data_IF_377284574062
#
_entry.id   IF_377284574062
#
_cell.length_a   1.000
_cell.length_b   1.000
_cell.length_c   1.000
_cell.angle_alpha   90.00
_cell.angle_beta   90.00
_cell.angle_gamma   90.00
#
_symmetry.space_group_name_H-M   'P 1'
#
loop_
_entity.id
_entity.type
_entity.pdbx_description
1 polymer ?
#
# COMPACT_ATOMS: atom_id res chain seq x y z
N UNK A 1 -24.22 -2.14 8.55
CA UNK A 1 -24.39 -3.07 7.70
C UNK A 1 -22.65 -4.12 7.45
N UNK A 2 -23.15 -5.91 7.63
CA UNK A 2 -22.02 -6.52 7.30
C UNK A 2 -21.68 -5.92 5.64
N UNK A 3 -22.51 -6.49 4.97
CA UNK A 3 -22.04 -5.98 3.81
C UNK A 3 -21.59 -4.78 2.72
N UNK A 4 -21.95 -3.65 3.72
CA UNK A 4 -21.72 -2.41 3.60
C UNK A 4 -20.37 -2.09 3.82
N UNK A 5 -20.07 -2.13 5.25
CA UNK A 5 -18.39 -2.35 5.51
C UNK A 5 -17.95 -2.84 5.47
N UNK A 6 -18.01 -4.28 4.46
CA UNK A 6 -17.09 -5.18 4.08
C UNK A 6 -16.79 -4.99 2.38
N UNK A 7 -17.41 -4.30 1.53
CA UNK A 7 -17.14 -3.37 0.47
C UNK A 7 -16.44 -2.33 0.58
N UNK A 8 -16.86 -1.20 1.81
CA UNK A 8 -15.84 0.11 1.55
C UNK A 8 -14.53 -0.54 2.24
N UNK A 9 -14.22 -1.25 3.06
CA UNK A 9 -12.97 -1.92 3.84
C UNK A 9 -12.21 -2.60 2.71
N UNK A 10 -12.54 -3.69 1.84
CA UNK A 10 -12.04 -3.83 0.43
C UNK A 10 -11.69 -2.66 -0.31
N UNK A 11 -12.62 -1.52 -0.75
CA UNK A 11 -12.20 -0.81 -1.59
C UNK A 11 -10.83 0.60 -0.78
N UNK A 12 -11.23 0.03 -0.02
CA UNK A 12 -9.89 1.07 0.74
C UNK A 12 -8.67 0.39 1.06
N UNK A 13 -8.68 -0.64 0.88
CA UNK A 13 -7.52 -2.01 0.44
C UNK A 13 -7.10 -1.52 -0.54
N UNK A 14 -7.95 -1.70 -1.66
CA UNK A 14 -7.71 -1.83 -2.92
C UNK A 14 -6.67 -0.51 -3.56
N UNK A 15 -7.67 0.50 -2.96
CA UNK A 15 -7.23 1.83 -3.48
C UNK A 15 -5.55 1.50 -3.04
N UNK A 16 -5.31 1.15 -1.64
CA UNK A 16 -4.25 1.38 -1.06
C UNK A 16 -2.75 0.50 -1.44
N UNK A 17 -3.53 -0.70 -2.03
CA UNK A 17 -2.48 -1.59 -2.80
C UNK A 17 -2.05 -0.89 -3.93
N UNK A 18 -2.92 0.00 -4.78
CA UNK A 18 -2.64 -0.18 -6.17
C UNK A 18 -1.61 0.88 -5.71
N UNK A 19 -2.03 2.18 -4.90
CA UNK A 19 -0.77 3.07 -4.63
C UNK A 19 0.50 2.45 -4.59
N UNK A 20 0.41 1.41 -3.32
CA UNK A 20 2.03 1.04 -2.44
C UNK A 20 2.86 0.30 -4.09
N UNK A 21 1.70 -0.12 -5.10
CA UNK A 21 2.73 -0.85 -6.10
C UNK A 21 3.32 -0.08 -7.21
N UNK A 22 2.59 1.25 -7.36
CA UNK A 22 2.52 2.50 -8.49
C UNK A 22 3.75 2.90 -7.96
N UNK A 23 4.21 3.34 -6.84
CA UNK A 23 4.81 3.45 -5.74
C UNK A 23 6.39 2.94 -5.79
N UNK A 24 6.42 1.87 -5.44
CA UNK A 24 7.24 0.70 -5.36
C UNK A 24 7.65 1.51 -6.52
N UNK A 25 7.39 1.24 -7.91
CA UNK A 25 7.60 0.71 -9.17
C UNK A 25 7.77 1.74 -10.08
N UNK A 26 8.14 3.33 -9.52
CA UNK A 26 8.54 4.18 -9.48
C UNK A 26 9.86 4.54 -8.93
N UNK A 27 9.38 3.92 -7.88
CA UNK A 27 11.19 4.17 -7.23
C UNK A 27 12.57 3.16 -7.16
N UNK A 28 11.68 1.49 -7.57
CA UNK A 28 12.88 0.27 -8.29
C UNK A 28 13.78 0.86 -8.95
N UNK A 29 13.61 1.59 -10.10
CA UNK A 29 14.30 2.75 -11.16
C UNK A 29 15.40 2.98 -10.44
N UNK A 30 15.46 3.42 -9.35
CA UNK A 30 16.21 4.35 -8.71
C UNK A 30 17.26 3.67 -7.83
N UNK A 31 16.74 3.14 -6.91
CA UNK A 31 17.41 2.03 -6.14
C UNK A 31 19.00 1.72 -6.82
N UNK A 32 19.85 1.39 -5.64
CA UNK A 32 21.51 1.33 -6.29
C UNK A 32 21.58 0.07 -5.62
N UNK A 33 21.24 -0.08 -4.33
CA UNK A 33 21.47 -1.28 -3.76
C UNK A 33 20.73 -2.58 -4.13
N UNK A 34 21.48 -3.97 -4.38
CA UNK A 34 20.90 -4.86 -4.68
C UNK A 34 19.76 -5.36 -3.70
N UNK A 35 20.40 -5.55 -2.19
CA UNK A 35 19.45 -5.83 -1.61
C UNK A 35 18.47 -5.26 -1.28
N UNK A 36 18.14 -3.99 -1.22
CA UNK A 36 17.06 -3.49 -1.36
C UNK A 36 16.23 -3.37 -2.26
N UNK A 37 16.38 -3.48 -4.05
CA UNK A 37 16.00 -4.20 -4.70
C UNK A 37 14.96 -5.17 -4.41
N UNK A 38 15.87 -5.77 -3.94
CA UNK A 38 14.94 -7.10 -3.40
C UNK A 38 13.89 -7.21 -2.86
N UNK A 39 14.31 -6.31 -1.82
CA UNK A 39 13.41 -6.19 -0.86
C UNK A 39 11.78 -5.62 -0.95
N UNK A 40 12.24 -4.75 -1.75
CA UNK A 40 11.08 -3.58 -2.49
C UNK A 40 10.42 -4.30 -3.31
N UNK A 41 11.00 -5.59 -4.21
CA UNK A 41 10.44 -5.93 -4.89
C UNK A 41 9.33 -7.28 -4.71
N UNK A 42 9.72 -7.93 -3.37
CA UNK A 42 8.95 -8.75 -2.71
C UNK A 42 8.06 -8.31 -2.09
N UNK A 43 7.80 -7.26 -1.46
CA UNK A 43 6.96 -6.32 -1.19
C UNK A 43 5.87 -5.90 -2.10
N UNK A 44 6.46 -5.25 -3.40
CA UNK A 44 5.77 -5.15 -3.95
C UNK A 44 4.69 -6.75 -4.86
N UNK A 45 5.19 -7.77 -5.08
CA UNK A 45 4.86 -8.84 -5.19
C UNK A 45 3.36 -9.31 -4.22
N UNK A 46 4.14 -9.45 -3.11
CA UNK A 46 3.00 -9.42 -1.86
C UNK A 46 1.92 -8.31 -1.88
N UNK A 47 2.29 -7.38 -2.20
CA UNK A 47 0.88 -6.42 -2.18
C UNK A 47 -0.03 -6.60 -3.88
N UNK A 48 0.87 -7.39 -4.70
CA UNK A 48 -0.34 -7.09 -5.90
C UNK A 48 -0.96 -8.92 -5.33
N UNK A 49 -0.34 -9.33 -5.07
CA UNK A 49 -1.17 -10.80 -4.51
C UNK A 49 -2.26 -10.52 -3.48
N UNK A 50 -2.37 -9.81 -2.96
CA UNK A 50 -3.18 -9.65 -1.86
C UNK A 50 -4.14 -8.57 -2.73
N UNK A 51 -3.72 -7.55 -3.64
CA UNK A 51 -4.83 -7.03 -4.52
C UNK A 51 -5.65 -7.94 -5.25
N UNK A 52 -4.59 -8.79 -6.34
CA UNK A 52 -5.69 -9.85 -7.02
C UNK A 52 -7.10 -10.56 -6.02
N UNK A 53 -6.54 -10.43 -4.98
CA UNK A 53 -7.76 -10.99 -3.84
C UNK A 53 -8.84 -10.43 -3.58
N UNK A 54 -8.06 -9.14 -3.81
CA UNK A 54 -9.21 -7.60 -3.22
C UNK A 54 -10.10 -7.73 -4.55
N UNK A 55 -9.24 -7.39 -5.36
CA UNK A 55 -10.18 -7.51 -6.59
C UNK A 55 -11.09 -8.57 -7.40
N UNK A 56 -10.97 -9.59 -6.91
CA UNK A 56 -11.99 -11.03 -6.92
C UNK A 56 -13.07 -11.27 -5.76
N UNK A 57 -12.58 -10.17 -4.85
CA UNK A 57 -13.83 -9.95 -3.44
C UNK A 57 -14.49 -8.98 -3.98
N UNK A 58 -14.07 -8.15 -4.71
CA UNK A 58 -14.84 -6.97 -4.78
C UNK A 58 -16.06 -7.54 -6.47
N UNK A 59 -15.28 -8.05 -6.76
CA UNK A 59 -15.94 -8.55 -8.40
C UNK A 59 -17.25 -9.51 -7.47
N UNK A 60 -17.07 -10.18 -6.78
CA UNK A 60 -17.81 -11.53 -6.35
C UNK A 60 -18.94 -9.86 -5.53
N UNK A 61 -19.18 -9.23 -4.57
CA UNK A 61 -19.67 -8.24 -4.22
C UNK A 61 -20.40 -7.61 -5.65
N UNK A 62 -20.49 -7.63 -6.52
CA UNK A 62 -20.65 -6.66 -7.80
C UNK A 62 -20.20 -5.73 -7.63
N UNK A 63 -19.35 -4.82 -6.93
CA UNK A 63 -18.91 -3.89 -6.85
C UNK A 63 -17.67 -3.46 -8.02
N UNK A 64 -17.67 -1.86 -7.93
CA UNK A 64 -16.49 -1.84 -8.57
C UNK A 64 -15.03 -1.24 -7.85
N UNK A 65 -14.50 -0.75 -8.81
CA UNK A 65 -12.78 -0.63 -7.71
C UNK A 65 -13.14 1.08 -7.34
N UNK A 66 -12.40 1.40 -6.24
CA UNK A 66 -12.45 2.55 -5.70
C UNK A 66 -12.20 3.61 -6.73
N UNK A 67 -12.67 4.98 -6.40
CA UNK A 67 -12.44 6.24 -7.48
C UNK A 67 -10.76 6.32 -7.30
N UNK A 68 -10.18 6.26 -8.88
CA UNK A 68 -9.22 6.86 -9.15
C UNK A 68 -8.23 8.04 -8.96
N UNK A 69 -9.41 9.05 -8.54
CA UNK A 69 -8.71 10.30 -7.93
C UNK A 69 -8.04 9.97 -6.72
N UNK A 70 -8.17 9.03 -6.06
CA UNK A 70 -7.24 8.80 -4.35
C UNK A 70 -6.13 8.62 -4.82
N UNK A 71 -5.85 7.07 -6.02
CA UNK A 71 -4.21 7.40 -6.24
C UNK A 71 -3.45 8.25 -7.16
N UNK A 72 -4.37 9.12 -7.95
CA UNK A 72 -3.96 10.38 -8.32
C UNK A 72 -3.32 11.02 -7.45
N UNK A 73 -3.87 11.20 -6.13
CA UNK A 73 -3.53 12.11 -5.17
C UNK A 73 -2.48 11.21 -4.50
N UNK A 74 -2.52 10.59 -3.68
CA UNK A 74 -1.16 9.79 -3.86
C UNK A 74 -0.31 9.50 -4.99
N UNK A 75 -0.50 9.53 -5.58
CA UNK A 75 0.78 9.53 -7.05
C UNK A 75 1.82 11.04 -7.11
N UNK A 76 0.58 11.64 -6.84
CA UNK A 76 0.67 13.13 -7.35
C UNK A 76 2.32 13.88 -5.92
N UNK A 77 1.57 13.09 -4.55
CA UNK A 77 2.01 13.17 -3.20
C UNK A 77 3.65 13.02 -3.35
N UNK A 78 3.92 11.64 -4.07
CA UNK A 78 4.83 10.80 -3.81
C UNK A 78 5.95 11.58 -5.13
N UNK A 79 5.21 12.25 -6.59
CA UNK A 79 5.59 12.93 -7.75
C UNK A 79 6.36 14.06 -7.01
N UNK A 80 5.82 14.82 -6.03
CA UNK A 80 6.26 16.08 -5.74
C UNK A 80 7.07 16.03 -4.46
N UNK A 81 7.22 15.02 -3.52
CA UNK A 81 8.27 14.72 -2.99
C UNK A 81 9.66 14.04 -3.59
N UNK A 82 9.29 13.17 -4.25
CA UNK A 82 10.88 12.88 -4.94
C UNK A 82 11.45 14.37 -5.83
N UNK A 83 10.47 14.94 -6.24
CA UNK A 83 11.15 16.24 -7.29
C UNK A 83 11.87 17.18 -6.32
N UNK A 84 11.30 17.32 -5.04
CA UNK A 84 11.44 18.20 -3.93
C UNK A 84 12.62 17.28 -2.89
N UNK A 85 13.23 16.18 -2.84
CA UNK A 85 13.80 15.90 -2.51
C UNK A 85 15.48 15.64 -3.34
N UNK A 86 15.52 16.37 -4.76
CA UNK A 86 16.16 16.07 -5.54
C UNK A 86 17.45 15.22 -5.58
N UNK A 87 17.12 14.17 -4.48
CA UNK A 87 18.52 13.03 -4.32
C UNK A 87 17.59 11.65 -4.70
N UNK A 88 17.95 11.05 -5.27
CA UNK A 88 17.38 9.86 -5.28
C UNK A 88 18.12 8.92 -5.00
N UNK A 89 18.94 9.29 -3.78
CA UNK A 89 19.62 8.16 -3.54
C UNK A 89 18.95 7.04 -2.26
N UNK A 90 19.33 5.92 -2.20
CA UNK A 90 18.77 5.11 -1.50
C UNK A 90 18.13 5.36 -0.22
N UNK A 91 19.30 6.03 0.57
CA UNK A 91 18.42 6.80 1.73
C UNK A 91 17.32 7.72 1.39
N UNK A 92 17.39 8.23 0.71
CA UNK A 92 15.91 9.13 0.18
C UNK A 92 14.94 8.56 -0.58
N UNK A 93 15.02 7.40 -1.08
CA UNK A 93 13.87 6.12 -1.56
C UNK A 93 13.11 5.33 0.02
N UNK A 94 14.14 5.27 0.81
CA UNK A 94 13.74 4.30 1.94
C UNK A 94 13.21 5.46 3.09
N UNK A 95 13.51 6.84 2.69
CA UNK A 95 12.82 7.43 3.50
C UNK A 95 11.78 7.51 3.60
N UNK A 96 11.23 7.95 2.03
CA UNK A 96 9.96 8.19 1.62
C UNK A 96 8.85 6.87 1.39
N UNK A 97 9.32 5.74 1.02
CA UNK A 97 8.97 4.41 1.06
C UNK A 97 8.09 4.40 2.77
N UNK A 98 9.33 4.47 3.47
CA UNK A 98 8.92 4.39 5.15
C UNK A 98 7.99 5.43 5.36
N UNK A 99 7.68 6.83 5.16
CA UNK A 99 6.65 7.52 5.33
C UNK A 99 5.25 6.49 4.84
N UNK A 100 5.15 6.20 3.50
CA UNK A 100 4.50 6.13 2.98
C UNK A 100 4.12 4.69 3.91
N UNK A 101 4.65 3.53 4.39
CA UNK A 101 4.45 2.63 4.68
C UNK A 101 3.34 2.91 6.04
N UNK A 102 3.97 4.44 6.52
CA UNK A 102 3.56 4.27 8.00
C UNK A 102 1.87 4.96 8.02
N UNK A 103 2.06 5.93 6.78
CA UNK A 103 0.82 6.06 6.57
C UNK A 103 -0.33 5.39 6.32
N UNK A 104 -0.31 4.06 5.42
CA UNK A 104 -0.89 2.80 5.60
C UNK A 104 -1.22 2.29 6.35
N UNK A 105 -0.60 1.93 7.34
CA UNK A 105 -0.40 1.37 8.22
C UNK A 105 -1.59 1.88 9.06
N UNK A 106 -1.42 2.83 9.66
CA UNK A 106 -2.02 4.27 10.16
C UNK A 106 -3.69 3.79 9.55
N UNK A 107 -3.37 4.40 8.29
CA UNK A 107 -5.05 4.46 7.40
C UNK A 107 -6.01 3.09 7.37
N UNK A 108 -5.03 2.19 7.72
CA UNK A 108 -5.69 0.72 7.60
C UNK A 108 -5.86 0.22 8.42
N UNK A 109 -5.39 0.56 10.02
CA UNK A 109 -6.10 0.82 11.48
C UNK A 109 -7.13 1.30 11.99
N UNK A 110 -7.48 2.63 11.00
CA UNK A 110 -8.19 3.53 11.24
C UNK A 110 -9.75 2.94 10.42
N UNK A 111 -9.35 2.48 9.07
CA UNK A 111 -10.45 1.89 8.26
C UNK A 111 -11.01 0.52 9.18
N UNK A 112 -10.37 -0.64 9.68
CA UNK A 112 -10.23 -1.84 10.92
C UNK A 112 -11.25 -0.86 11.85
N UNK A 113 -11.21 0.01 12.06
CA UNK A 113 -12.03 0.94 13.19
C UNK A 113 -13.39 1.09 12.74
N UNK A 114 -13.28 1.82 11.49
CA UNK A 114 -14.42 2.33 11.42
C UNK A 114 -15.34 1.55 10.56
N UNK A 115 -15.00 0.61 10.03
CA UNK A 115 -15.79 -0.97 9.26
C UNK A 115 -15.93 -1.84 10.29
N UNK A 116 -15.87 -1.46 11.81
CA UNK A 116 -16.16 -3.11 12.24
C UNK A 116 -16.86 -3.85 11.98
N UNK A 117 -17.81 -3.64 11.24
CA UNK A 117 -19.09 -5.06 10.87
C UNK A 117 -18.61 -5.66 9.15
N UNK A 118 -17.18 -5.41 9.35
CA UNK A 118 -16.58 -6.06 8.10
C UNK A 118 -16.59 -7.58 8.42
N UNK A 119 -16.36 -8.02 6.73
CA UNK A 119 -16.59 -9.81 7.19
C UNK A 119 -15.12 -10.23 7.56
N UNK A 120 -15.30 -11.06 8.49
CA UNK A 120 -13.31 -11.91 8.72
C UNK A 120 -12.51 -12.19 7.93
N UNK A 121 -12.88 -12.02 5.91
CA UNK A 121 -12.03 -11.93 5.26
C UNK A 121 -11.44 -11.02 4.83
N UNK A 122 -12.28 -9.60 4.98
CA UNK A 122 -11.82 -8.46 4.65
C UNK A 122 -11.12 -7.73 5.72
N UNK A 123 -11.08 -8.43 6.63
CA UNK A 123 -10.28 -7.74 8.07
C UNK A 123 -9.57 -8.55 7.70
N UNK A 124 -9.20 -9.86 7.58
CA UNK A 124 -7.89 -10.74 7.72
C UNK A 124 -7.02 -9.95 6.28
N UNK A 125 -7.39 -9.54 5.21
CA UNK A 125 -6.68 -9.15 4.27
C UNK A 125 -6.31 -7.92 4.98
N UNK A 126 -7.15 -6.71 5.44
CA UNK A 126 -6.52 -5.96 5.93
C UNK A 126 -5.17 -6.00 6.87
N UNK A 127 -5.14 -6.75 7.94
CA UNK A 127 -4.33 -7.62 8.83
C UNK A 127 -3.05 -7.77 8.02
N UNK A 128 -3.27 -8.27 7.33
CA UNK A 128 -2.05 -8.67 6.37
C UNK A 128 -1.20 -8.01 5.84
N UNK A 129 -2.15 -6.85 5.47
CA UNK A 129 -1.45 -5.98 4.47
C UNK A 129 -0.71 -5.02 5.67
N UNK A 130 -1.18 -4.61 6.93
CA UNK A 130 -0.52 -3.97 7.88
C UNK A 130 1.01 -5.05 7.59
N UNK A 131 0.88 -5.72 8.07
CA UNK A 131 1.97 -6.84 8.07
C UNK A 131 3.22 -6.38 7.35
N UNK A 132 2.71 -6.47 5.92
CA UNK A 132 3.72 -6.83 4.42
C UNK A 132 3.52 -5.28 5.05
N UNK A 133 3.70 -4.26 5.11
CA UNK A 133 4.11 -2.69 5.49
C UNK A 133 4.71 -2.70 7.01
N UNK A 134 4.34 -3.38 7.84
CA UNK A 134 5.52 -2.70 8.77
C UNK A 134 6.54 -3.75 8.45
N UNK A 135 6.64 -4.87 8.15
CA UNK A 135 8.01 -5.64 7.56
C UNK A 135 8.79 -4.88 6.80
N UNK A 136 8.02 -4.28 5.58
CA UNK A 136 8.54 -3.18 4.79
C UNK A 136 9.49 -2.01 5.31
N UNK A 137 8.71 -1.35 6.31
CA UNK A 137 9.63 -0.62 7.15
C UNK A 137 10.68 -0.91 8.05
N UNK A 138 10.49 -2.07 8.57
CA UNK A 138 11.52 -2.73 9.30
C UNK A 138 12.62 -2.70 8.27
N UNK A 139 12.81 -3.33 7.34
CA UNK A 139 13.41 -4.03 6.32
C UNK A 139 14.22 -2.62 6.13
N UNK A 140 13.51 -1.87 5.62
CA UNK A 140 14.23 -0.54 4.91
C UNK A 140 14.83 0.38 6.60
N UNK A 141 14.96 0.41 6.83
CA UNK A 141 15.23 1.12 8.80
C UNK A 141 17.06 0.74 8.78
N UNK A 142 17.30 -0.12 7.33
CA UNK A 142 19.01 0.20 7.77
C UNK A 142 19.52 0.41 6.56
N UNK A 143 18.74 1.43 5.59
CA UNK A 143 18.92 2.41 4.52
C UNK A 143 18.42 3.71 4.62
N UNK A 144 17.67 4.27 6.08
CA UNK A 144 17.89 5.27 6.87
C UNK A 144 18.45 6.20 7.00
#
# INVERSE_FOLDING_TARGET
MVYTDTVKLLQECDAGTKMAVTTIDEVLEKVRDTEMKELLQESKDHHEKLGNEIHSLLNSHGTEEKDPTLMAKGMSWMKTNMKMGMDASDATVADLITDGCNMGIKSLNKYLNQYKEADHKSKDISTKLISIEEKLCKDLSKYL
#
